data_IF_088808063797
#
_entry.id   IF_088808063797
#
_cell.length_a   1.000
_cell.length_b   1.000
_cell.length_c   1.000
_cell.angle_alpha   90.00
_cell.angle_beta   90.00
_cell.angle_gamma   90.00
#
_symmetry.space_group_name_H-M   'P 1'
#
loop_
_entity.id
_entity.type
_entity.pdbx_description
1 polymer ?
#
# COMPACT_ATOMS: atom_id res chain seq x y z
N UNK A 1 6.14 -81.99 -26.76
CA UNK A 1 5.49 -80.62 -27.62
C UNK A 1 4.82 -80.41 -26.22
N UNK A 2 5.51 -79.54 -25.67
CA UNK A 2 4.47 -78.50 -24.35
C UNK A 2 5.04 -77.03 -24.19
N UNK A 3 5.43 -75.98 -25.29
CA UNK A 3 6.12 -75.08 -25.43
C UNK A 3 5.16 -74.09 -24.45
N UNK A 4 6.20 -73.70 -23.07
CA UNK A 4 5.61 -72.85 -22.46
C UNK A 4 6.25 -71.23 -23.00
N UNK A 5 5.54 -70.84 -23.82
CA UNK A 5 5.59 -69.33 -24.08
C UNK A 5 5.57 -68.33 -22.71
N UNK A 6 6.44 -67.61 -22.48
CA UNK A 6 6.66 -67.02 -21.78
C UNK A 6 6.04 -65.59 -21.98
N UNK A 7 4.89 -65.35 -20.88
CA UNK A 7 3.57 -64.48 -21.01
C UNK A 7 3.73 -63.53 -20.26
N UNK A 8 4.76 -63.47 -19.23
CA UNK A 8 4.76 -62.46 -17.93
C UNK A 8 5.35 -61.00 -18.85
N UNK A 9 6.35 -61.08 -19.96
CA UNK A 9 6.84 -59.52 -20.40
C UNK A 9 5.96 -58.84 -20.74
N UNK A 10 5.16 -59.48 -21.60
CA UNK A 10 3.72 -58.86 -23.14
C UNK A 10 2.67 -58.24 -21.91
N UNK A 11 2.96 -59.09 -20.90
CA UNK A 11 1.40 -58.47 -19.78
C UNK A 11 1.83 -57.09 -18.99
N UNK A 12 3.26 -57.21 -18.57
CA UNK A 12 3.74 -56.16 -17.45
C UNK A 12 4.01 -54.69 -19.00
N UNK A 13 4.34 -55.41 -20.17
CA UNK A 13 4.57 -54.10 -20.31
C UNK A 13 2.97 -53.40 -21.40
N UNK A 14 2.05 -54.26 -21.42
CA UNK A 14 0.82 -53.69 -21.65
C UNK A 14 0.17 -52.37 -20.61
N UNK A 15 0.58 -53.28 -19.04
CA UNK A 15 0.32 -52.53 -18.05
C UNK A 15 0.91 -51.22 -17.77
N UNK A 16 2.21 -51.79 -18.53
CA UNK A 16 2.84 -49.96 -18.23
C UNK A 16 2.66 -49.09 -19.30
N UNK A 17 2.29 -49.35 -20.27
CA UNK A 17 1.97 -48.60 -21.60
C UNK A 17 0.61 -48.20 -21.06
N UNK A 18 -0.84 -48.56 -20.60
CA UNK A 18 -1.84 -48.03 -20.08
C UNK A 18 -1.71 -47.38 -18.93
N UNK A 19 -1.03 -47.23 -18.28
CA UNK A 19 -0.49 -46.80 -17.32
C UNK A 19 0.08 -45.16 -17.76
N UNK A 20 0.26 -45.26 -18.72
CA UNK A 20 1.38 -43.94 -19.10
C UNK A 20 0.07 -43.09 -19.80
N UNK A 21 -0.23 -43.75 -20.36
CA UNK A 21 -1.88 -43.26 -20.95
C UNK A 21 -2.93 -42.35 -20.37
N UNK A 22 -2.79 -42.98 -19.37
CA UNK A 22 -3.72 -43.27 -17.79
C UNK A 22 -3.47 -41.68 -17.57
N UNK A 23 -2.29 -41.52 -17.81
CA UNK A 23 -1.44 -40.38 -16.77
C UNK A 23 -1.67 -38.85 -17.64
N UNK A 24 -1.89 -38.87 -19.20
CA UNK A 24 -2.02 -37.89 -20.49
C UNK A 24 -3.15 -36.72 -19.94
N UNK A 25 -4.17 -37.77 -19.15
CA UNK A 25 -5.32 -37.19 -18.98
C UNK A 25 -5.42 -35.95 -17.57
N UNK A 26 -4.34 -35.40 -17.50
CA UNK A 26 -4.11 -34.13 -16.35
C UNK A 26 -5.05 -33.27 -17.00
N UNK A 27 -6.40 -32.48 -16.57
CA UNK A 27 -6.71 -31.78 -16.81
C UNK A 27 -6.22 -30.27 -17.21
N UNK A 28 -5.79 -29.41 -17.80
CA UNK A 28 -5.18 -28.31 -17.65
C UNK A 28 -5.59 -27.15 -16.95
N UNK A 29 -6.78 -27.39 -16.43
CA UNK A 29 -7.53 -26.90 -14.90
C UNK A 29 -6.57 -27.19 -13.61
N UNK A 30 -6.14 -28.40 -13.77
CA UNK A 30 -5.24 -28.40 -12.58
C UNK A 30 -4.10 -27.70 -12.23
N UNK A 31 -4.15 -26.59 -13.40
CA UNK A 31 -2.44 -26.22 -13.36
C UNK A 31 -2.26 -24.45 -12.88
N UNK A 32 -3.46 -24.40 -12.68
CA UNK A 32 -3.82 -23.09 -12.53
C UNK A 32 -5.05 -22.71 -11.37
N UNK A 33 -5.53 -21.82 -10.37
CA UNK A 33 -6.77 -21.55 -9.63
C UNK A 33 -6.68 -20.11 -10.22
N UNK A 34 -8.02 -19.50 -9.55
CA UNK A 34 -8.22 -18.00 -9.71
C UNK A 34 -7.16 -17.69 -7.90
N UNK A 35 -7.33 -18.55 -6.92
CA UNK A 35 -6.45 -18.13 -5.90
C UNK A 35 -4.84 -17.89 -6.51
N UNK A 36 -4.07 -18.35 -7.57
CA UNK A 36 -2.98 -18.40 -7.94
C UNK A 36 -2.92 -17.11 -8.63
N UNK A 37 -3.68 -15.79 -8.55
CA UNK A 37 -3.89 -14.55 -9.05
C UNK A 37 -3.86 -13.73 -8.03
N UNK A 38 -3.47 -13.73 -6.58
CA UNK A 38 -3.83 -12.49 -5.70
C UNK A 38 -3.09 -11.43 -6.83
N UNK A 39 -3.59 -10.15 -6.64
CA UNK A 39 -2.92 -9.15 -7.59
C UNK A 39 -2.87 -7.82 -6.55
N UNK A 40 -2.19 -8.51 -5.30
CA UNK A 40 -2.23 -7.52 -4.03
C UNK A 40 -1.02 -6.58 -4.54
N UNK A 41 -1.29 -5.39 -4.10
CA UNK A 41 0.08 -4.11 -3.58
C UNK A 41 0.66 -4.41 -2.36
N UNK A 42 1.59 -4.43 -2.44
CA UNK A 42 2.50 -5.09 -0.97
C UNK A 42 3.03 -3.35 -0.86
N UNK A 43 3.41 -3.90 0.72
CA UNK A 43 4.45 -1.79 1.24
C UNK A 43 5.59 -2.34 1.26
N UNK A 44 6.33 -1.87 0.96
CA UNK A 44 7.70 -1.92 1.03
C UNK A 44 8.08 -0.41 2.12
N UNK A 45 8.52 -0.67 3.44
CA UNK A 45 8.61 0.39 4.73
C UNK A 45 10.31 0.64 4.88
N UNK A 46 10.84 1.77 4.63
CA UNK A 46 11.95 2.15 4.72
C UNK A 46 11.91 2.93 5.96
N UNK A 47 13.00 2.96 7.10
CA UNK A 47 13.03 3.73 8.37
C UNK A 47 14.21 3.82 8.54
N UNK A 48 14.53 5.19 9.38
CA UNK A 48 15.66 5.74 9.60
C UNK A 48 15.73 6.21 11.10
N UNK A 49 16.36 6.63 11.94
CA UNK A 49 16.00 7.25 13.46
C UNK A 49 17.26 8.18 13.81
N UNK A 50 17.19 9.41 14.13
CA UNK A 50 17.87 10.39 14.40
C UNK A 50 17.51 10.65 16.07
N UNK A 51 18.34 10.54 16.95
CA UNK A 51 19.11 11.07 18.16
C UNK A 51 19.08 12.52 18.22
N UNK A 52 18.60 13.33 18.74
CA UNK A 52 19.34 15.23 19.28
C UNK A 52 18.86 15.26 20.65
N UNK A 53 20.21 15.84 21.25
CA UNK A 53 19.99 16.18 22.63
C UNK A 53 19.34 17.30 22.81
N UNK A 54 18.42 17.26 24.59
CA UNK A 54 17.57 17.97 24.58
C UNK A 54 17.65 19.33 25.14
N UNK A 55 19.36 19.73 24.89
CA UNK A 55 19.82 20.81 24.90
C UNK A 55 19.52 21.96 23.98
N UNK A 56 19.05 23.11 24.55
CA UNK A 56 18.43 24.54 23.80
C UNK A 56 17.24 24.64 22.90
N UNK A 57 16.78 25.59 22.84
CA UNK A 57 15.73 25.51 22.12
C UNK A 57 16.50 26.17 20.06
N UNK A 58 17.42 25.88 19.82
CA UNK A 58 18.44 25.69 18.96
C UNK A 58 18.83 25.06 18.64
N UNK A 59 18.59 24.19 17.52
CA UNK A 59 19.66 23.35 16.56
C UNK A 59 20.74 23.32 16.04
N UNK A 60 21.93 22.50 16.81
CA UNK A 60 23.50 23.05 16.63
C UNK A 60 23.61 22.17 15.14
N UNK A 61 24.71 22.88 14.59
CA UNK A 61 25.14 22.66 13.40
C UNK A 61 25.13 21.21 13.31
N UNK A 62 25.79 20.48 14.33
CA UNK A 62 25.50 19.12 14.10
C UNK A 62 24.34 18.21 13.60
N UNK A 63 23.43 19.03 14.81
CA UNK A 63 21.90 18.04 14.81
C UNK A 63 21.39 18.32 13.34
N UNK A 64 21.75 19.92 12.83
CA UNK A 64 21.06 20.08 11.70
C UNK A 64 21.58 19.43 10.42
N UNK A 65 22.89 18.65 10.70
CA UNK A 65 23.56 17.73 9.57
C UNK A 65 23.09 16.72 9.68
N UNK A 66 22.54 15.58 10.98
CA UNK A 66 22.35 14.51 11.04
C UNK A 66 20.71 14.57 10.59
N UNK A 67 20.02 15.45 10.89
CA UNK A 67 18.56 15.43 10.26
C UNK A 67 18.48 15.30 8.71
N UNK A 68 20.01 16.37 7.81
CA UNK A 68 19.88 16.35 6.97
C UNK A 68 20.26 15.03 6.21
N UNK A 69 20.91 14.19 6.93
CA UNK A 69 21.78 12.65 6.31
C UNK A 69 20.04 12.23 6.40
N UNK A 70 19.90 11.89 7.44
CA UNK A 70 18.24 11.14 7.50
C UNK A 70 17.45 11.18 6.68
N UNK A 71 17.14 12.22 6.05
CA UNK A 71 16.34 12.77 5.02
C UNK A 71 16.96 12.38 3.54
N UNK A 72 17.74 12.56 3.63
CA UNK A 72 18.75 11.97 2.49
C UNK A 72 18.73 10.44 1.98
N UNK A 73 18.87 9.82 3.27
CA UNK A 73 19.05 8.29 2.93
C UNK A 73 17.90 7.60 2.48
N UNK A 74 16.80 8.97 2.63
CA UNK A 74 15.31 8.09 2.52
C UNK A 74 14.67 8.90 0.87
N UNK A 75 15.67 9.95 0.29
CA UNK A 75 15.69 10.39 -0.80
C UNK A 75 14.42 10.88 -1.73
N UNK A 76 13.47 10.67 -0.81
CA UNK A 76 11.85 11.14 -1.16
C UNK A 76 11.68 12.23 -0.13
N UNK A 77 12.13 13.18 0.26
CA UNK A 77 11.36 14.43 1.25
C UNK A 77 10.34 14.51 1.53
N UNK A 78 9.45 14.83 0.12
CA UNK A 78 8.31 15.67 0.33
C UNK A 78 7.70 14.62 0.94
N UNK A 79 7.43 13.27 0.44
CA UNK A 79 6.79 11.89 0.81
C UNK A 79 6.92 10.97 1.71
N UNK A 80 8.12 11.65 2.55
CA UNK A 80 8.96 11.24 4.34
C UNK A 80 7.72 11.86 5.60
N UNK A 81 7.43 10.63 5.57
CA UNK A 81 6.69 10.91 6.99
C UNK A 81 7.62 11.19 8.22
N UNK A 82 7.41 11.97 8.93
CA UNK A 82 8.00 12.19 10.23
C UNK A 82 7.56 12.51 11.05
N UNK A 83 8.21 11.56 12.58
CA UNK A 83 7.37 11.61 14.00
C UNK A 83 8.85 12.68 14.79
N UNK A 84 8.27 13.81 15.31
CA UNK A 84 9.24 14.09 16.23
C UNK A 84 8.64 13.60 17.88
N UNK A 85 9.49 12.79 18.68
CA UNK A 85 9.51 12.71 20.21
C UNK A 85 9.10 13.69 21.04
N UNK A 86 9.06 14.16 21.38
CA UNK A 86 9.41 14.99 22.18
C UNK A 86 9.86 14.49 23.95
N UNK A 87 11.02 14.35 24.74
CA UNK A 87 11.21 14.11 26.11
C UNK A 87 9.75 14.63 27.02
N UNK A 88 9.83 14.12 28.39
CA UNK A 88 8.99 14.11 29.53
C UNK A 88 9.12 15.61 30.12
N UNK A 89 8.47 15.98 30.52
CA UNK A 89 8.41 17.68 30.62
C UNK A 89 9.18 18.70 29.20
N UNK A 90 9.39 18.63 27.94
CA UNK A 90 9.35 18.92 27.20
C UNK A 90 7.88 20.07 26.49
N UNK A 91 8.42 21.04 26.17
CA UNK A 91 7.39 21.65 25.78
C UNK A 91 6.95 21.75 23.86
N UNK A 92 5.93 21.75 23.02
CA UNK A 92 5.66 21.93 21.90
C UNK A 92 6.63 22.72 20.79
N UNK A 93 6.63 24.00 21.82
CA UNK A 93 6.84 25.08 21.23
C UNK A 93 8.75 24.66 20.70
N UNK A 94 9.55 23.70 21.55
CA UNK A 94 10.98 23.20 21.40
C UNK A 94 10.63 22.15 19.93
N UNK A 95 9.86 21.78 19.49
CA UNK A 95 10.08 20.65 18.27
C UNK A 95 9.79 22.04 16.96
N UNK A 96 9.62 22.94 17.50
CA UNK A 96 9.94 23.99 15.99
C UNK A 96 11.26 24.39 15.46
N UNK A 97 12.32 24.13 15.87
CA UNK A 97 13.46 24.20 15.01
C UNK A 97 13.77 23.36 14.41
N UNK A 98 13.18 21.90 15.01
CA UNK A 98 13.40 20.75 14.42
C UNK A 98 12.69 20.58 12.93
N UNK A 99 10.86 21.05 13.10
CA UNK A 99 10.49 20.84 12.25
C UNK A 99 10.21 21.88 11.14
N UNK A 100 11.24 23.17 11.60
CA UNK A 100 11.56 24.03 10.56
C UNK A 100 12.39 23.50 9.72
N UNK A 101 13.95 22.81 10.37
CA UNK A 101 14.78 22.24 9.95
C UNK A 101 14.45 21.40 8.86
N UNK A 102 13.49 20.36 8.74
CA UNK A 102 13.05 19.13 7.88
C UNK A 102 11.83 20.32 7.01
N UNK A 103 11.49 20.45 7.32
CA UNK A 103 10.61 21.51 6.45
C UNK A 103 11.48 22.24 5.24
N UNK A 104 12.84 22.56 5.84
CA UNK A 104 13.59 23.17 4.63
C UNK A 104 14.35 22.36 4.27
N UNK A 105 14.09 21.02 4.34
CA UNK A 105 14.98 19.89 3.54
C UNK A 105 14.04 19.60 2.93
N UNK A 106 12.95 19.81 2.62
CA UNK A 106 11.65 19.77 1.61
C UNK A 106 10.80 18.13 2.10
N UNK A 107 11.05 18.22 3.55
CA UNK A 107 9.82 17.19 4.27
C UNK A 107 8.45 18.18 3.79
N UNK A 108 7.19 17.78 3.41
CA UNK A 108 5.83 17.81 3.76
C UNK A 108 5.63 18.27 5.08
N UNK A 109 5.39 20.07 5.44
CA UNK A 109 4.67 19.95 7.08
C UNK A 109 3.73 19.08 7.21
N UNK A 110 2.91 18.95 6.08
CA UNK A 110 1.75 18.25 6.93
C UNK A 110 2.63 16.27 6.88
N UNK A 111 3.17 16.28 7.14
CA UNK A 111 3.93 14.75 7.01
C UNK A 111 4.48 14.99 8.34
N UNK A 112 4.55 15.83 8.85
CA UNK A 112 5.32 16.07 10.44
C UNK A 112 4.73 15.64 12.11
N UNK A 113 4.59 14.70 12.46
CA UNK A 113 3.89 14.59 13.80
C UNK A 113 4.78 14.82 14.92
N UNK A 114 4.07 15.50 15.41
CA UNK A 114 4.90 15.75 17.12
C UNK A 114 4.39 15.09 18.63
N UNK A 115 5.01 14.29 18.66
CA UNK A 115 4.25 13.52 19.76
C UNK A 115 4.88 13.60 21.03
N UNK A 116 4.14 13.34 22.13
CA UNK A 116 5.51 13.10 23.35
C UNK A 116 5.67 11.34 23.77
N UNK A 117 7.05 10.94 23.54
CA UNK A 117 7.63 10.17 24.02
C UNK A 117 6.88 9.11 24.77
N UNK A 118 6.88 7.76 24.56
CA UNK A 118 6.21 7.11 25.79
C UNK A 118 6.94 6.58 26.62
N UNK A 119 7.44 6.74 28.00
CA UNK A 119 8.67 6.09 28.51
C UNK A 119 8.65 4.59 28.38
N UNK A 120 9.28 3.67 27.99
CA UNK A 120 10.01 2.33 28.05
C UNK A 120 10.72 2.34 29.35
N UNK A 121 10.96 0.74 29.36
CA UNK A 121 11.48 0.16 31.01
C UNK A 121 12.55 0.62 30.70
N UNK A 122 13.26 1.38 29.61
CA UNK A 122 15.04 2.20 29.66
C UNK A 122 15.17 3.72 30.58
N UNK A 123 14.06 4.13 31.83
CA UNK A 123 14.27 5.16 32.19
C UNK A 123 13.93 6.52 31.13
N UNK A 124 13.80 7.58 32.08
CA UNK A 124 13.41 8.96 31.46
C UNK A 124 14.58 9.04 30.09
N UNK A 125 14.25 9.30 28.84
CA UNK A 125 14.99 9.30 27.81
C UNK A 125 15.20 10.67 27.40
N UNK A 126 16.25 10.95 27.42
CA UNK A 126 17.17 12.44 27.09
C UNK A 126 17.08 13.17 26.15
N UNK A 127 16.09 13.62 25.44
CA UNK A 127 16.34 14.18 24.00
C UNK A 127 14.98 14.32 23.24
N UNK A 128 15.24 14.72 21.97
CA UNK A 128 14.43 14.73 20.78
C UNK A 128 14.72 13.26 19.89
N UNK A 129 13.68 12.62 19.95
CA UNK A 129 13.43 11.54 19.00
C UNK A 129 13.14 12.07 17.21
N UNK A 130 13.70 11.79 16.60
CA UNK A 130 12.98 11.90 14.94
C UNK A 130 13.19 10.40 14.46
N UNK A 131 12.43 10.04 13.95
CA UNK A 131 11.88 8.65 13.05
C UNK A 131 11.26 8.96 11.60
N UNK A 132 11.94 9.23 10.91
CA UNK A 132 11.69 9.27 9.41
C UNK A 132 11.40 8.20 9.06
N UNK A 133 10.46 8.06 8.15
CA UNK A 133 9.72 6.50 7.22
C UNK A 133 9.43 7.04 5.99
N UNK A 134 9.61 6.57 5.21
CA UNK A 134 9.38 6.06 3.44
C UNK A 134 8.39 5.00 3.73
N UNK A 135 7.13 4.98 2.96
CA UNK A 135 6.70 3.75 2.09
C UNK A 135 6.58 3.62 0.65
N UNK A 136 6.85 2.47 -0.07
CA UNK A 136 6.51 2.32 -1.25
C UNK A 136 5.79 0.95 -1.83
N UNK A 137 4.47 1.47 -2.24
CA UNK A 137 3.79 1.16 -3.15
C UNK A 137 4.33 -0.25 -4.18
N UNK A 138 4.50 -1.36 -3.68
CA UNK A 138 4.96 -2.56 -4.57
C UNK A 138 3.69 -3.32 -5.61
N UNK A 139 3.84 -2.92 -6.76
CA UNK A 139 3.17 -3.39 -7.47
C UNK A 139 3.08 -5.23 -8.09
N UNK A 140 2.22 -5.49 -7.83
CA UNK A 140 2.67 -7.80 -8.23
C UNK A 140 3.00 -7.26 -9.27
N UNK A 141 3.62 -8.75 -9.74
CA UNK A 141 4.52 -9.16 -10.96
C UNK A 141 3.54 -10.10 -11.78
N UNK A 142 3.85 -8.83 -13.00
CA UNK A 142 2.92 -9.25 -14.21
C UNK A 142 3.57 -8.75 -15.21
N UNK A 143 3.08 -9.32 -16.76
CA UNK A 143 2.24 -10.47 -17.02
C UNK A 143 2.66 -11.50 -16.80
N UNK A 144 1.56 -12.71 -16.53
CA UNK A 144 2.24 -13.99 -16.21
C UNK A 144 1.14 -14.18 -17.35
N UNK A 145 1.72 -15.39 -18.10
CA UNK A 145 1.30 -15.95 -19.45
C UNK A 145 0.52 -17.68 -18.91
N UNK A 146 0.41 -18.29 -17.83
CA UNK A 146 0.22 -19.93 -17.75
C UNK A 146 -1.14 -20.25 -17.89
N UNK A 147 -2.26 -19.14 -18.06
CA UNK A 147 -3.50 -19.01 -18.42
C UNK A 147 -4.02 -17.80 -19.55
N UNK A 148 -3.32 -17.93 -20.52
CA UNK A 148 -4.22 -17.01 -21.47
C UNK A 148 -5.55 -16.86 -21.64
N UNK A 149 -6.19 -16.04 -22.63
CA UNK A 149 -7.52 -15.90 -22.58
C UNK A 149 -7.87 -16.32 -24.14
N UNK A 150 -7.05 -16.76 -24.14
CA UNK A 150 -7.38 -17.51 -26.02
C UNK A 150 -8.03 -19.01 -26.51
N UNK A 151 -7.26 -19.57 -24.88
CA UNK A 151 -7.47 -21.36 -25.14
C UNK A 151 -8.09 -21.28 -24.39
N UNK A 152 -9.15 -21.18 -23.65
CA UNK A 152 -9.96 -21.84 -22.59
C UNK A 152 -11.24 -21.08 -22.88
N UNK A 153 -12.18 -22.02 -22.90
CA UNK A 153 -13.87 -22.38 -22.62
C UNK A 153 -14.50 -22.41 -21.21
N UNK A 154 -13.57 -22.38 -20.10
CA UNK A 154 -13.78 -22.38 -18.83
C UNK A 154 -14.51 -21.24 -17.91
N UNK A 155 -15.28 -20.30 -18.93
CA UNK A 155 -15.64 -18.86 -18.24
C UNK A 155 -14.87 -18.44 -16.86
N UNK A 156 -13.56 -18.82 -17.30
CA UNK A 156 -12.45 -18.51 -15.63
C UNK A 156 -11.84 -17.00 -16.05
N UNK A 157 -11.14 -15.74 -15.14
CA UNK A 157 -10.66 -15.14 -15.68
C UNK A 157 -9.46 -16.02 -15.84
N UNK A 158 -8.52 -14.72 -16.33
CA UNK A 158 -7.41 -15.44 -17.21
C UNK A 158 -5.76 -14.96 -15.66
N UNK A 159 -4.69 -15.37 -16.21
CA UNK A 159 -3.68 -15.08 -15.34
C UNK A 159 -3.01 -13.77 -15.13
N UNK A 160 -4.05 -12.51 -15.79
CA UNK A 160 -3.76 -11.54 -15.57
C UNK A 160 -4.79 -10.57 -15.56
N UNK A 161 -5.96 -11.18 -15.04
CA UNK A 161 -6.99 -10.62 -14.53
C UNK A 161 -7.02 -9.96 -13.19
N UNK A 162 -7.26 -8.63 -13.07
CA UNK A 162 -7.10 -7.84 -12.06
C UNK A 162 -5.56 -7.36 -12.53
N UNK A 163 -4.74 -7.08 -13.02
CA UNK A 163 -3.72 -6.98 -13.19
C UNK A 163 -3.07 -5.53 -13.02
N UNK A 164 -3.69 -5.10 -14.30
CA UNK A 164 -3.72 -3.33 -14.51
C UNK A 164 -4.21 -2.57 -13.39
N UNK A 165 -5.95 -3.40 -12.73
CA UNK A 165 -5.97 -2.17 -11.73
C UNK A 165 -5.26 -2.30 -10.50
N UNK A 166 -4.41 -3.56 -9.94
CA UNK A 166 -3.74 -3.44 -9.13
C UNK A 166 -1.89 -2.06 -9.47
N UNK A 167 -1.99 -2.47 -10.83
CA UNK A 167 -0.88 -1.66 -11.18
C UNK A 167 -1.04 0.08 -11.33
N UNK A 168 -2.23 -0.04 -11.20
CA UNK A 168 -2.68 1.87 -11.46
C UNK A 168 -3.17 1.96 -10.10
N UNK A 169 -3.77 1.24 -9.33
CA UNK A 169 -3.30 1.55 -7.48
C UNK A 169 -2.21 1.32 -7.25
N UNK A 170 -1.14 0.88 -7.36
CA UNK A 170 0.48 0.95 -6.70
C UNK A 170 0.77 2.47 -7.17
N UNK A 171 0.18 3.11 -8.29
CA UNK A 171 1.17 4.03 -9.09
C UNK A 171 -0.26 5.41 -8.56
N UNK A 172 -1.24 5.43 -8.57
CA UNK A 172 -2.31 6.17 -8.40
C UNK A 172 -2.42 6.70 -6.80
N UNK A 173 -1.60 5.75 -5.32
CA UNK A 173 -1.80 5.86 -4.10
C UNK A 173 -0.76 7.62 -3.82
N UNK A 174 -1.44 7.97 -3.53
CA UNK A 174 -0.64 9.28 -2.59
C UNK A 174 0.02 9.02 -1.99
N UNK A 175 -0.24 8.14 -0.43
CA UNK A 175 0.25 7.65 0.48
C UNK A 175 0.38 6.04 0.40
N UNK A 176 1.11 5.28 0.31
CA UNK A 176 1.37 3.84 0.35
C UNK A 176 1.75 3.62 1.59
N UNK A 177 1.75 4.30 2.78
CA UNK A 177 1.38 3.77 4.21
C UNK A 177 -0.08 3.78 4.35
N UNK A 178 -1.02 4.07 3.78
CA UNK A 178 -2.26 3.71 4.35
C UNK A 178 -2.53 2.25 3.84
N UNK A 179 -2.14 1.67 3.07
CA UNK A 179 -2.48 0.27 2.69
C UNK A 179 -1.64 -0.64 3.72
N UNK A 180 -0.74 -0.20 4.48
CA UNK A 180 -0.18 -1.01 5.93
C UNK A 180 -0.96 -0.89 7.16
N UNK A 181 -1.89 0.41 7.29
CA UNK A 181 -2.22 0.47 8.29
C UNK A 181 -3.00 2.15 7.78
N UNK A 182 -4.58 2.32 8.61
CA UNK A 182 -5.08 3.14 8.21
C UNK A 182 -4.78 3.95 9.26
N UNK A 183 -4.96 5.57 8.44
CA UNK A 183 -4.46 6.52 9.58
C UNK A 183 -6.09 6.68 10.26
N UNK A 184 -5.29 7.25 12.03
CA UNK A 184 -6.90 7.93 12.45
C UNK A 184 -7.37 8.93 11.80
N UNK A 185 -8.75 8.63 11.92
CA UNK A 185 -9.29 9.88 11.35
C UNK A 185 -9.65 10.93 12.64
N UNK A 186 -9.87 12.04 12.40
CA UNK A 186 -10.23 13.63 13.45
C UNK A 186 -11.55 12.94 13.76
N UNK A 187 -11.92 13.48 14.95
CA UNK A 187 -13.29 13.65 15.59
C UNK A 187 -14.13 14.38 14.80
N UNK A 188 -15.74 13.42 14.39
CA UNK A 188 -16.27 13.79 13.27
C UNK A 188 -16.60 15.35 14.43
N UNK A 189 -16.66 16.07 13.46
CA UNK A 189 -17.93 17.36 13.59
C UNK A 189 -19.52 17.30 13.56
N UNK A 190 -20.03 16.42 14.91
CA UNK A 190 -21.33 16.45 14.66
C UNK A 190 -22.11 17.57 14.59
N UNK A 191 -21.82 18.40 14.91
CA UNK A 191 -22.75 19.91 14.95
C UNK A 191 -23.29 20.39 13.35
N UNK A 192 -21.49 20.09 12.83
CA UNK A 192 -21.74 20.27 10.94
C UNK A 192 -22.58 19.59 10.41
N UNK A 193 -22.58 18.39 10.33
CA UNK A 193 -23.57 16.68 10.34
C UNK A 193 -24.97 17.08 10.35
N UNK A 194 -25.17 17.52 11.38
CA UNK A 194 -26.65 17.98 11.97
C UNK A 194 -27.50 19.04 11.74
N UNK A 195 -26.57 20.17 11.02
CA UNK A 195 -26.83 21.87 10.36
C UNK A 195 -27.04 20.87 8.94
N UNK A 196 -26.52 20.00 8.48
CA UNK A 196 -26.75 19.65 6.90
C UNK A 196 -27.73 18.68 7.01
N UNK A 197 -28.32 17.76 8.04
CA UNK A 197 -30.17 17.70 8.58
C UNK A 197 -30.81 18.57 8.56
N UNK A 198 -30.68 19.51 9.45
CA UNK A 198 -31.69 20.23 9.74
C UNK A 198 -31.82 21.35 8.20
N UNK A 199 -30.89 21.54 7.56
CA UNK A 199 -30.96 22.39 6.27
C UNK A 199 -31.78 21.52 5.26
N UNK A 200 -31.58 20.51 4.74
CA UNK A 200 -32.34 19.65 4.18
C UNK A 200 -33.80 19.42 4.65
N UNK A 201 -34.19 19.50 6.09
CA UNK A 201 -35.99 19.21 6.60
C UNK A 201 -36.17 20.46 6.08
N UNK A 202 -35.54 21.53 6.64
CA UNK A 202 -36.20 23.07 6.86
C UNK A 202 -36.09 23.51 5.28
N UNK A 203 -36.19 22.61 4.03
CA UNK A 203 -35.56 23.37 2.53
C UNK A 203 -34.49 24.68 2.59
N UNK A 204 -33.59 24.28 3.89
CA UNK A 204 -32.63 25.63 3.57
C UNK A 204 -31.57 24.95 2.60
N UNK A 205 -31.42 24.28 1.59
CA UNK A 205 -30.31 23.67 1.31
C UNK A 205 -29.85 25.04 -0.26
N UNK A 206 -28.59 24.44 -0.29
CA UNK A 206 -28.07 25.37 -1.49
C UNK A 206 -29.17 25.60 -2.72
N UNK A 207 -29.50 25.68 -3.36
CA UNK A 207 -30.20 26.34 -4.99
C UNK A 207 -29.27 24.99 -5.80
N UNK A 208 -29.51 23.90 -6.54
CA UNK A 208 -29.15 23.37 -7.67
C UNK A 208 -28.72 24.60 -8.78
N UNK A 209 -27.38 24.46 -9.58
CA UNK A 209 -27.60 25.46 -10.32
C UNK A 209 -28.60 24.71 -11.30
N UNK A 210 -29.33 25.45 -11.96
CA UNK A 210 -30.20 24.89 -13.49
C UNK A 210 -29.19 24.54 -13.72
N UNK A 211 -29.03 23.40 -14.39
CA UNK A 211 -28.38 22.57 -15.48
C UNK A 211 -29.28 22.85 -17.43
N UNK A 212 -28.44 23.50 -17.72
CA UNK A 212 -29.33 22.95 -19.05
C UNK A 212 -28.26 22.48 -19.89
N UNK A 213 -28.67 20.92 -19.28
CA UNK A 213 -28.58 19.97 -20.03
C UNK A 213 -30.04 19.42 -21.15
N UNK A 214 -29.42 21.01 -22.37
CA UNK A 214 -30.32 20.24 -23.76
C UNK A 214 -29.89 19.22 -24.51
N UNK A 215 -30.87 18.39 -24.26
CA UNK A 215 -30.66 17.43 -24.91
C UNK A 215 -31.19 17.90 -26.99
N UNK A 216 -29.82 18.66 -27.60
CA UNK A 216 -29.82 18.75 -28.63
C UNK A 216 -29.53 17.14 -29.20
N UNK A 217 -30.64 16.60 -29.19
CA UNK A 217 -30.37 15.28 -29.91
C UNK A 217 -31.66 15.82 -31.62
N UNK A 218 -31.34 16.54 -32.27
CA UNK A 218 -31.96 16.68 -33.51
C UNK A 218 -31.22 15.63 -34.93
N UNK A 219 -31.70 14.37 -34.57
CA UNK A 219 -31.85 13.55 -36.15
C UNK A 219 -32.27 14.60 -37.53
N UNK A 220 -30.54 14.76 -37.98
CA UNK A 220 -30.87 14.65 -39.21
C UNK A 220 -30.58 13.56 -40.26
N UNK A 221 -32.33 13.04 -40.69
CA UNK A 221 -32.66 11.97 -41.67
C UNK A 221 -33.62 11.90 -42.04
#
# INVERSE_FOLDING_TARGET
MNDHFPQRPLRQAVLLALTLLAGACTPVEALWTPADTPRDVTVERAESAAWLPATRNRLAPADTAQLRRLIEELGEPPRTRVTIALPTGAEQHQAVPVVRALAGFGVDPANITVARQLGGDAGPVRGIAVTAELYAAVPPRCPDWRRTVMDDNSFRPSSNFGCANANNLAVMLADPGDLAAPRRLGPADGAAQEAAVDRYKTNKVTPLKASSTVLTGASQQ
#
